data_IF_152573807839
#
_entry.id   IF_152573807839
#
_cell.length_a   1.000
_cell.length_b   1.000
_cell.length_c   1.000
_cell.angle_alpha   90.00
_cell.angle_beta   90.00
_cell.angle_gamma   90.00
#
_symmetry.space_group_name_H-M   'P 1'
#
loop_
_entity.id
_entity.type
_entity.pdbx_description
1 polymer ?
#
# COMPACT_ATOMS: atom_id res chain seq x y z
N UNK A 1 -10.32 1.97 -4.84
CA UNK A 1 -9.16 1.17 -5.48
C UNK A 1 -9.60 0.63 -6.55
N UNK A 2 -10.98 0.44 -7.47
CA UNK A 2 -11.18 0.49 -8.48
C UNK A 2 -10.99 1.72 -9.46
N UNK A 3 -10.87 2.55 -9.10
CA UNK A 3 -10.67 3.72 -10.26
C UNK A 3 -8.89 3.77 -10.47
N UNK A 4 -7.90 3.09 -9.45
CA UNK A 4 -7.08 3.77 -9.58
C UNK A 4 -5.94 2.94 -11.22
N UNK A 5 -6.60 1.93 -11.54
CA UNK A 5 -6.14 1.66 -13.29
C UNK A 5 -6.42 2.61 -13.95
N UNK A 6 -7.42 3.08 -13.91
CA UNK A 6 -7.83 3.97 -15.23
C UNK A 6 -6.84 5.22 -15.06
N UNK A 7 -6.98 6.21 -14.13
CA UNK A 7 -6.14 6.86 -13.59
C UNK A 7 -4.95 6.68 -13.69
N UNK A 8 -4.39 5.30 -13.54
CA UNK A 8 -2.66 4.82 -13.82
C UNK A 8 -2.31 5.11 -15.71
N UNK A 9 -3.43 4.15 -16.01
CA UNK A 9 -3.31 4.20 -17.36
C UNK A 9 -3.36 5.86 -18.17
N UNK A 10 -4.30 6.74 -17.38
CA UNK A 10 -3.92 7.63 -18.22
C UNK A 10 -3.12 9.43 -17.91
N UNK A 11 -2.45 8.54 -16.58
CA UNK A 11 -1.20 9.09 -16.00
C UNK A 11 -0.20 9.56 -17.07
N UNK A 12 0.25 7.86 -17.53
CA UNK A 12 1.51 7.84 -18.38
C UNK A 12 2.66 7.70 -17.95
N UNK A 13 3.65 8.21 -17.66
CA UNK A 13 4.83 8.32 -16.90
C UNK A 13 4.87 9.11 -15.60
N UNK A 14 3.82 9.80 -15.15
CA UNK A 14 3.57 9.98 -13.99
C UNK A 14 3.21 9.68 -12.72
N UNK A 15 4.20 9.58 -11.58
CA UNK A 15 4.03 8.58 -10.62
C UNK A 15 2.55 8.92 -10.27
N UNK A 16 1.71 8.10 -10.15
CA UNK A 16 0.51 8.20 -9.42
C UNK A 16 0.29 7.22 -7.79
N UNK A 17 0.25 8.40 -6.85
CA UNK A 17 -0.09 8.14 -5.59
C UNK A 17 -1.77 7.41 -5.27
N UNK A 18 -1.67 6.58 -4.31
CA UNK A 18 -2.99 6.24 -3.93
C UNK A 18 -3.16 6.27 -2.24
N UNK A 19 -4.32 6.66 -2.04
CA UNK A 19 -5.04 6.71 -0.65
C UNK A 19 -6.36 5.75 -0.84
N UNK A 20 -7.10 6.07 0.30
CA UNK A 20 -8.41 5.85 0.69
C UNK A 20 -9.01 4.34 0.47
N UNK A 21 -8.16 3.93 2.14
CA UNK A 21 -9.26 2.73 2.82
C UNK A 21 -7.82 1.58 2.63
N UNK A 22 -6.41 2.06 2.73
CA UNK A 22 -5.20 1.45 2.71
C UNK A 22 -4.92 1.04 4.71
N UNK A 23 -5.23 -0.15 4.94
CA UNK A 23 -5.36 -0.59 6.32
C UNK A 23 -4.07 -1.36 6.62
N UNK A 24 -3.95 -2.42 5.21
CA UNK A 24 -2.87 -3.78 5.81
C UNK A 24 -1.82 -3.69 4.64
N UNK A 25 -0.74 -4.34 4.54
CA UNK A 25 0.16 -4.63 3.90
C UNK A 25 -0.37 -5.37 2.34
N UNK A 26 -1.64 -6.03 2.72
CA UNK A 26 -2.47 -6.73 1.19
C UNK A 26 -3.17 -5.52 0.70
N UNK A 27 -3.32 -4.91 1.18
CA UNK A 27 -4.19 -3.59 0.32
C UNK A 27 -3.58 -2.92 -0.37
N UNK A 28 -1.99 -2.60 0.28
CA UNK A 28 -0.96 -1.88 -0.01
C UNK A 28 -0.36 -2.48 -1.22
N UNK A 29 -0.22 -3.92 -1.06
CA UNK A 29 0.32 -4.67 -2.64
C UNK A 29 -0.17 -4.68 -3.57
N UNK A 30 -1.97 -4.88 -3.60
CA UNK A 30 -2.49 -4.58 -4.43
C UNK A 30 -2.65 -3.06 -5.38
N UNK A 31 -2.81 -1.94 -4.11
CA UNK A 31 -2.88 -1.45 -4.88
C UNK A 31 -0.95 -1.06 -5.97
N UNK A 32 -0.29 -1.39 -5.39
CA UNK A 32 1.11 -1.19 -6.18
C UNK A 32 1.18 -2.19 -6.91
N UNK A 33 0.29 -3.01 -7.15
CA UNK A 33 0.54 -4.62 -8.40
C UNK A 33 -0.94 -3.77 -9.33
N UNK A 34 -1.46 -3.07 -8.74
CA UNK A 34 -2.20 -1.74 -10.08
C UNK A 34 -1.41 -0.69 -10.19
N UNK A 35 -0.45 -0.37 -10.08
CA UNK A 35 0.60 0.96 -10.58
C UNK A 35 0.45 1.87 -10.20
N UNK A 36 0.12 1.76 -8.47
CA UNK A 36 0.44 3.30 -7.44
C UNK A 36 2.01 2.58 -7.68
N UNK A 37 3.03 4.05 -7.48
CA UNK A 37 3.94 4.16 -7.32
C UNK A 37 4.31 4.49 -5.81
N UNK A 38 3.41 4.63 -5.22
CA UNK A 38 3.29 4.33 -3.70
C UNK A 38 2.09 4.48 -3.31
N UNK A 39 1.74 4.12 -1.76
CA UNK A 39 0.79 4.65 -1.05
C UNK A 39 0.86 5.22 0.25
N UNK A 40 -0.30 5.81 0.94
CA UNK A 40 -0.40 7.09 1.43
C UNK A 40 -1.37 6.25 2.69
N UNK A 41 -0.64 6.74 3.76
CA UNK A 41 -1.66 6.25 5.03
C UNK A 41 -2.54 7.64 5.66
N UNK A 42 -3.58 7.52 5.66
CA UNK A 42 -4.78 8.28 6.56
C UNK A 42 -5.41 8.42 8.03
N UNK A 43 -6.14 7.65 8.17
CA UNK A 43 -6.84 7.36 9.32
C UNK A 43 -5.71 6.61 10.48
N UNK A 44 -4.69 5.59 9.67
CA UNK A 44 -4.32 4.48 11.01
C UNK A 44 -3.02 5.15 11.84
N UNK A 45 -2.08 5.94 11.28
CA UNK A 45 -1.30 6.59 11.27
C UNK A 45 -1.86 7.84 13.12
N UNK A 46 -3.23 8.39 12.54
CA UNK A 46 -3.80 9.37 13.44
C UNK A 46 -4.25 8.60 14.58
N UNK A 47 -4.84 7.23 14.80
CA UNK A 47 -5.11 6.68 15.93
C UNK A 47 -4.32 5.74 16.25
N UNK A 48 -3.12 5.65 16.12
CA UNK A 48 -1.66 5.87 16.75
C UNK A 48 -1.34 7.24 17.30
N UNK A 49 -1.40 8.04 16.75
CA UNK A 49 -1.22 9.77 17.64
C UNK A 49 -2.03 9.10 18.42
N UNK A 50 -3.70 9.04 18.51
CA UNK A 50 -4.33 9.14 19.57
C UNK A 50 -4.05 8.71 20.77
N UNK A 51 -3.41 7.32 20.88
CA UNK A 51 -3.23 6.17 21.59
C UNK A 51 -1.94 6.79 22.54
N UNK A 52 -0.86 7.08 21.35
CA UNK A 52 0.54 7.12 22.42
C UNK A 52 1.22 8.07 21.70
N UNK A 53 0.76 9.02 20.84
CA UNK A 53 1.33 9.98 20.51
C UNK A 53 2.66 9.75 19.63
N UNK A 54 3.50 9.99 19.25
CA UNK A 54 4.52 10.10 18.54
C UNK A 54 5.00 8.56 18.51
N UNK A 55 5.43 7.85 19.86
CA UNK A 55 5.43 6.32 20.00
C UNK A 55 3.86 5.35 19.08
N UNK A 56 3.30 5.95 19.12
CA UNK A 56 1.78 5.61 18.75
C UNK A 56 1.99 5.88 17.22
N UNK A 57 2.45 6.65 16.62
CA UNK A 57 2.43 6.78 15.06
C UNK A 57 3.41 5.83 14.92
N UNK A 58 5.20 5.73 15.35
CA UNK A 58 6.03 4.76 15.16
C UNK A 58 5.93 3.69 14.72
N UNK A 59 4.57 3.19 15.34
CA UNK A 59 4.54 1.96 16.06
C UNK A 59 3.47 1.65 14.46
N UNK A 60 2.48 2.26 14.67
CA UNK A 60 1.77 2.57 13.63
C UNK A 60 2.82 1.82 12.24
N UNK A 61 3.60 2.58 11.63
CA UNK A 61 4.20 2.84 10.32
C UNK A 61 4.96 1.78 10.35
N UNK A 62 5.58 1.24 11.57
CA UNK A 62 6.42 -0.52 11.47
C UNK A 62 5.97 -1.59 11.30
N UNK A 63 4.54 -1.50 11.90
CA UNK A 63 3.59 -2.79 11.90
C UNK A 63 3.35 -2.61 10.35
N UNK A 64 2.89 -1.46 9.98
CA UNK A 64 2.18 -1.74 8.80
C UNK A 64 3.49 -1.99 7.52
N UNK A 65 4.95 -1.68 7.92
CA UNK A 65 6.00 -1.57 6.90
C UNK A 65 6.24 -3.13 7.22
N UNK A 66 6.46 -3.93 7.95
CA UNK A 66 6.57 -5.07 8.46
C UNK A 66 5.31 -6.08 7.82
N UNK A 67 4.01 -5.98 7.74
CA UNK A 67 2.95 -6.53 6.58
C UNK A 67 2.76 -6.96 5.81
N UNK A 68 3.56 -5.42 5.18
CA UNK A 68 3.66 -4.85 3.81
C UNK A 68 5.01 -6.27 3.06
N UNK A 69 5.83 -5.68 4.12
CA UNK A 69 7.23 -7.15 3.16
C UNK A 69 6.82 -8.65 3.35
N UNK A 70 5.83 -8.58 4.71
CA UNK A 70 5.44 -9.90 4.93
C UNK A 70 4.50 -10.80 3.53
N UNK A 71 3.63 -9.77 3.10
CA UNK A 71 2.91 -9.68 1.99
C UNK A 71 3.19 -10.33 1.18
N UNK A 72 4.59 -9.29 0.57
CA UNK A 72 5.46 -9.50 -0.56
C UNK A 72 6.16 -10.35 -0.96
N UNK A 73 6.82 -11.06 0.21
CA UNK A 73 7.49 -12.22 0.52
C UNK A 73 6.48 -13.63 0.54
N UNK A 74 5.72 -13.19 0.89
CA UNK A 74 4.52 -14.85 0.93
C UNK A 74 4.15 -14.68 -0.18
N UNK A 75 3.92 -13.50 -0.99
CA UNK A 75 3.64 -13.63 -2.48
C UNK A 75 4.85 -14.23 -3.57
N UNK A 76 5.37 -14.26 -3.24
CA UNK A 76 6.66 -14.70 -3.88
C UNK A 76 7.46 -13.91 -4.63
N UNK A 77 7.29 -12.51 -4.24
CA UNK A 77 7.92 -11.54 -4.77
C UNK A 77 9.47 -11.09 -3.77
N UNK A 78 10.44 -11.00 -3.73
CA UNK A 78 11.58 -10.61 -3.03
C UNK A 78 11.56 -8.85 -2.63
N UNK A 79 10.78 -7.99 -3.16
CA UNK A 79 10.56 -6.72 -3.25
C UNK A 79 9.04 -6.12 -3.71
N UNK A 80 8.43 -4.97 -3.17
CA UNK A 80 7.42 -4.37 -3.53
C UNK A 80 7.82 -4.20 -4.70
N UNK A 81 8.70 -3.95 -4.94
CA UNK A 81 9.02 -3.14 -7.11
C UNK A 81 8.81 -4.12 -7.84
N UNK A 82 8.83 -5.44 -7.48
CA UNK A 82 8.48 -6.19 -8.12
C UNK A 82 6.68 -6.67 -8.10
N UNK A 83 5.84 -6.24 -7.75
CA UNK A 83 4.66 -5.86 -7.87
C UNK A 83 4.31 -6.17 -9.08
N UNK A 84 3.38 -6.62 -9.74
CA UNK A 84 3.03 -6.34 -11.08
C UNK A 84 1.57 -6.72 -11.12
N UNK A 85 0.58 -6.42 -12.60
CA UNK A 85 -0.43 -6.54 -12.35
C UNK A 85 -0.92 -8.49 -12.64
N UNK A 86 -0.07 -8.76 -12.53
CA UNK A 86 0.32 -10.43 -12.68
C UNK A 86 -0.22 -11.03 -10.99
N UNK A 87 0.59 -10.20 -10.61
CA UNK A 87 0.38 -10.56 -8.84
C UNK A 87 -1.15 -10.50 -8.11
N UNK A 88 -1.79 -10.37 -8.81
CA UNK A 88 -3.36 -10.03 -8.70
C UNK A 88 -3.93 -10.72 -9.22
N UNK A 89 -5.32 -11.29 -8.88
CA UNK A 89 -6.58 -12.00 -9.59
C UNK A 89 -7.74 -10.80 -9.35
N UNK A 90 -8.71 -10.90 -10.02
CA UNK A 90 -10.19 -10.48 -10.04
C UNK A 90 -11.24 -11.12 -9.36
N UNK A 91 -11.37 -10.90 -8.51
CA UNK A 91 -12.51 -11.81 -7.99
C UNK A 91 -13.79 -11.32 -8.32
#
# INVERSE_FOLDING_TARGET
LDMLPGVVEAAGDLPVLFDSGVRTGADACKALALGAAAVLLGRPWVHGLALDGEAGVSHVLRSFLADLDLQAGLSGHASCAELGRDSVIRA
#
